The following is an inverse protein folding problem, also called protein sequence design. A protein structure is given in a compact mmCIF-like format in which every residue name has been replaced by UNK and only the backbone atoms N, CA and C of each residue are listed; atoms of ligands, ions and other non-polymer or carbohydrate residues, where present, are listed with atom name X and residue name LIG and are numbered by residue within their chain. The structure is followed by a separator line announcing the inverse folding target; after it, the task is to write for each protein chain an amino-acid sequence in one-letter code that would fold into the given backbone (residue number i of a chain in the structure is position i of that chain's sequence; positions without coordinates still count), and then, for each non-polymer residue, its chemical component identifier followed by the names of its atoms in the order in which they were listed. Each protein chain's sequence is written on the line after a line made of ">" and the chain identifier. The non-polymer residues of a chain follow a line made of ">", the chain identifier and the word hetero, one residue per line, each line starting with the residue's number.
data_IF_706478755378
#
_entry.id   IF_706478755378
#
_cell.length_a   1.000
_cell.length_b   1.000
_cell.length_c   1.000
_cell.angle_alpha   90.00
_cell.angle_beta   90.00
_cell.angle_gamma   90.00
#
_symmetry.space_group_name_H-M   'P 1'
#
loop_
_entity.id
_entity.type
_entity.pdbx_description
1 polymer ?
#
# COMPACT_ATOMS: atom_id res chain seq x y z
N UNK A 1 102.10 6.83 -0.90
CA UNK A 1 100.65 7.73 -0.42
C UNK A 1 99.63 7.59 -0.44
N UNK A 2 99.12 6.25 1.03
CA UNK A 2 97.78 5.59 0.95
C UNK A 2 96.61 6.54 1.68
N UNK A 3 95.80 6.00 1.09
CA UNK A 3 94.48 6.97 2.00
C UNK A 3 93.68 5.77 2.51
N UNK A 4 93.60 5.61 3.55
CA UNK A 4 92.44 4.77 4.12
C UNK A 4 91.43 5.44 4.39
N UNK A 5 90.29 4.24 3.33
CA UNK A 5 88.62 4.68 3.83
C UNK A 5 88.14 3.85 5.23
N UNK A 6 87.64 5.02 5.85
CA UNK A 6 86.72 4.07 7.01
C UNK A 6 85.57 4.09 6.77
N UNK A 7 84.78 2.58 6.67
CA UNK A 7 83.69 2.31 6.84
C UNK A 7 82.66 2.70 8.01
N UNK A 8 81.80 3.54 8.01
CA UNK A 8 80.86 3.60 9.12
C UNK A 8 79.65 3.19 8.56
N UNK A 9 79.01 2.44 9.10
CA UNK A 9 77.86 1.69 8.65
C UNK A 9 76.62 2.66 9.25
N UNK A 10 75.76 2.84 8.51
CA UNK A 10 74.43 3.88 8.76
C UNK A 10 73.66 2.76 8.99
N UNK A 11 73.02 2.15 9.91
CA UNK A 11 71.98 1.49 10.28
C UNK A 11 70.45 2.22 10.36
N UNK A 12 70.12 2.01 9.00
CA UNK A 12 68.21 2.64 9.23
C UNK A 12 67.67 1.89 9.57
N UNK A 13 67.15 1.88 10.85
CA UNK A 13 66.07 1.18 11.36
C UNK A 13 64.30 1.67 10.71
N UNK A 14 63.94 1.15 10.04
CA UNK A 14 62.59 1.05 9.47
C UNK A 14 61.71 0.53 10.19
N UNK A 15 60.78 1.76 11.43
CA UNK A 15 59.85 1.42 12.06
C UNK A 15 58.77 1.56 11.06
N UNK A 16 58.26 0.12 11.02
CA UNK A 16 56.36 0.15 10.22
C UNK A 16 55.77 -0.08 11.38
N UNK A 17 55.05 0.82 11.13
CA UNK A 17 54.13 2.08 12.11
C UNK A 17 52.85 0.98 11.17
N UNK A 18 52.22 -0.61 11.41
CA UNK A 18 51.12 -0.42 10.71
C UNK A 18 50.05 -0.23 11.49
N UNK A 19 49.44 0.66 11.12
CA UNK A 19 48.46 1.70 11.29
C UNK A 19 47.04 0.88 11.10
N UNK A 20 46.72 -0.03 12.13
CA UNK A 20 45.19 -0.94 11.99
C UNK A 20 44.12 0.20 11.90
N UNK A 21 44.10 0.98 10.34
CA UNK A 21 42.91 1.22 9.98
C UNK A 21 41.73 0.43 10.84
N UNK A 22 40.89 0.42 11.77
CA UNK A 22 39.67 0.38 12.17
C UNK A 22 38.80 1.21 11.05
N UNK A 23 38.19 0.84 10.24
CA UNK A 23 37.20 0.89 9.37
C UNK A 23 36.03 1.01 10.03
N UNK A 24 36.37 1.99 11.01
CA UNK A 24 34.72 2.07 11.92
C UNK A 24 33.45 2.18 10.32
N UNK A 25 32.80 1.16 10.42
CA UNK A 25 31.59 1.40 9.36
C UNK A 25 30.70 2.58 10.17
N UNK A 26 30.87 3.52 9.63
CA UNK A 26 30.36 4.72 9.30
C UNK A 26 28.28 4.96 9.38
N UNK A 27 27.95 3.58 9.39
CA UNK A 27 26.39 3.24 9.87
C UNK A 27 26.52 4.00 11.17
N UNK A 28 25.56 5.12 11.33
CA UNK A 28 25.76 5.67 12.51
C UNK A 28 24.54 4.36 13.41
N UNK A 29 25.23 4.77 14.62
CA UNK A 29 24.52 3.77 15.92
C UNK A 29 23.00 3.51 15.88
N UNK A 30 22.31 2.93 15.16
CA UNK A 30 20.95 3.27 14.89
C UNK A 30 20.31 3.06 16.41
N UNK A 31 20.94 2.44 17.43
CA UNK A 31 20.79 2.61 18.84
C UNK A 31 20.16 3.75 19.30
N UNK A 32 21.19 4.67 18.76
CA UNK A 32 21.66 5.95 19.78
C UNK A 32 20.57 6.91 18.98
N UNK A 33 20.67 6.37 17.64
CA UNK A 33 19.36 7.30 16.94
C UNK A 33 18.26 7.21 17.86
N UNK A 34 17.90 5.77 17.77
CA UNK A 34 16.69 5.84 18.30
C UNK A 34 16.32 6.15 19.60
N UNK A 35 17.37 5.60 20.75
CA UNK A 35 16.77 6.28 22.08
C UNK A 35 16.74 7.87 22.15
N UNK A 36 17.82 8.55 21.10
CA UNK A 36 17.55 10.19 21.11
C UNK A 36 15.96 10.69 20.18
N UNK A 37 15.59 10.04 19.27
CA UNK A 37 14.11 10.16 18.74
C UNK A 37 13.64 9.59 19.87
N UNK A 38 13.07 8.50 20.40
CA UNK A 38 12.30 7.99 21.67
C UNK A 38 12.50 9.00 22.90
N UNK A 39 13.37 9.69 23.03
CA UNK A 39 13.24 10.50 24.07
C UNK A 39 13.06 12.08 24.11
N UNK A 40 13.38 12.38 22.58
CA UNK A 40 12.80 13.50 21.78
C UNK A 40 11.28 13.61 21.57
N UNK A 41 10.31 12.51 21.14
CA UNK A 41 9.22 11.87 20.63
C UNK A 41 8.57 11.87 22.56
N UNK A 42 8.79 11.29 23.09
CA UNK A 42 8.78 11.83 24.91
C UNK A 42 8.27 12.99 25.03
N UNK A 43 9.01 13.87 25.16
CA UNK A 43 9.07 15.39 25.63
C UNK A 43 8.06 15.94 24.31
N UNK A 44 7.94 15.54 23.13
CA UNK A 44 6.68 16.28 22.40
C UNK A 44 5.21 15.05 23.13
N UNK A 45 5.49 14.31 23.45
CA UNK A 45 4.07 13.99 24.04
C UNK A 45 3.04 13.25 23.73
N UNK A 46 3.13 13.65 21.95
CA UNK A 46 1.43 13.05 21.88
C UNK A 46 2.27 12.99 20.08
N UNK A 47 1.70 12.11 19.62
CA UNK A 47 1.55 12.02 17.73
C UNK A 47 -0.16 11.61 17.28
N UNK A 48 -0.67 13.00 16.17
CA UNK A 48 -1.92 12.64 15.55
C UNK A 48 -1.48 11.85 14.31
N UNK A 49 -2.16 10.72 13.95
CA UNK A 49 -2.33 9.93 13.10
C UNK A 49 -3.64 9.89 12.56
N UNK A 50 -3.60 10.19 11.42
CA UNK A 50 -4.47 9.99 10.55
C UNK A 50 -4.83 8.71 9.37
N UNK A 51 -5.95 7.75 10.00
CA UNK A 51 -5.82 6.08 10.04
C UNK A 51 -7.27 6.10 9.13
N UNK A 52 -6.96 5.47 8.22
CA UNK A 52 -8.20 4.64 7.66
C UNK A 52 -8.19 2.78 8.00
N UNK A 53 -9.40 2.57 8.21
CA UNK A 53 -9.90 1.12 8.68
C UNK A 53 -8.90 0.80 9.67
N UNK A 54 -8.23 1.27 10.44
CA UNK A 54 -6.63 0.36 10.88
C UNK A 54 -6.66 0.84 12.31
N UNK A 55 -7.92 1.77 12.76
CA UNK A 55 -7.25 2.45 14.29
C UNK A 55 -7.42 1.53 15.63
N UNK A 56 -7.66 0.33 15.61
CA UNK A 56 -7.87 -0.24 16.99
C UNK A 56 -6.41 -0.74 16.85
N UNK A 57 -5.49 -1.02 15.80
CA UNK A 57 -4.21 -1.37 15.98
C UNK A 57 -3.13 -0.28 16.94
N UNK A 58 -3.83 0.83 17.16
CA UNK A 58 -3.27 2.11 17.75
C UNK A 58 -3.26 1.82 19.12
N UNK A 59 -4.15 1.47 19.67
CA UNK A 59 -4.15 0.49 21.30
C UNK A 59 -3.41 -0.25 21.74
N UNK A 60 -2.45 -0.92 20.78
CA UNK A 60 -1.00 -1.51 20.78
C UNK A 60 -0.20 -0.75 20.81
N UNK A 61 -0.17 0.07 20.09
CA UNK A 61 1.17 1.35 20.30
C UNK A 61 0.88 2.04 21.34
N UNK A 62 -0.50 2.48 22.26
CA UNK A 62 -0.28 2.97 23.07
C UNK A 62 0.10 1.97 24.58
N UNK A 63 -0.14 0.84 24.37
CA UNK A 63 0.93 0.01 25.61
C UNK A 63 2.58 -0.10 25.48
N UNK A 64 2.79 -0.12 24.42
CA UNK A 64 4.37 -0.04 24.39
C UNK A 64 4.92 1.17 24.28
N UNK A 65 4.02 1.80 24.47
CA UNK A 65 4.58 3.74 24.34
C UNK A 65 4.03 4.79 24.99
N UNK A 66 3.51 4.26 26.45
CA UNK A 66 2.43 4.58 27.29
C UNK A 66 2.51 6.53 27.29
N UNK A 67 3.75 6.94 27.53
CA UNK A 67 4.18 8.07 27.41
C UNK A 67 3.86 9.00 26.31
N UNK A 68 3.90 8.60 25.25
CA UNK A 68 3.10 9.01 23.80
C UNK A 68 1.44 8.90 23.52
N UNK A 69 0.90 9.68 23.59
CA UNK A 69 -0.37 10.46 23.65
C UNK A 69 -1.02 10.00 22.44
N UNK A 70 -1.92 8.98 21.40
CA UNK A 70 -2.19 8.71 20.42
C UNK A 70 -3.85 9.85 20.63
N UNK A 71 -3.58 10.45 19.25
CA UNK A 71 -4.85 11.19 18.53
C UNK A 71 -4.93 10.93 17.52
N UNK A 72 -6.59 9.85 17.42
CA UNK A 72 -6.56 9.91 15.98
C UNK A 72 -7.61 10.25 15.28
N UNK A 73 -7.73 10.78 13.99
CA UNK A 73 -8.11 10.80 13.22
C UNK A 73 -8.54 9.69 11.97
N UNK A 74 -9.47 9.06 12.33
CA UNK A 74 -10.43 8.28 11.44
C UNK A 74 -11.53 8.10 10.61
N UNK A 75 -11.47 7.73 9.26
CA UNK A 75 -11.73 7.85 8.38
C UNK A 75 -11.71 7.15 7.32
N UNK A 76 -12.81 7.28 5.87
CA UNK A 76 -12.06 7.02 4.56
C UNK A 76 -10.94 7.66 3.90
N UNK A 77 -10.09 7.33 3.40
CA UNK A 77 -8.87 7.64 2.78
C UNK A 77 -9.18 8.66 2.35
N UNK A 78 -9.82 9.14 1.24
CA UNK A 78 -9.99 9.92 0.32
C UNK A 78 -10.75 11.80 1.39
N UNK A 79 -11.16 11.16 2.18
CA UNK A 79 -11.96 12.46 3.03
C UNK A 79 -10.49 12.52 3.41
N UNK A 80 -9.62 11.68 4.61
CA UNK A 80 -8.50 11.89 5.39
C UNK A 80 -7.85 13.03 4.56
N UNK A 81 -7.23 12.15 3.58
CA UNK A 81 -6.06 13.28 2.71
C UNK A 81 -7.06 14.15 2.43
N UNK A 82 -8.23 14.59 1.73
CA UNK A 82 -8.97 15.77 1.74
C UNK A 82 -8.65 16.98 2.87
N UNK A 83 -9.04 16.80 3.79
CA UNK A 83 -8.92 16.72 5.29
C UNK A 83 -7.51 17.73 5.41
N UNK A 84 -6.83 16.61 5.37
CA UNK A 84 -5.78 17.15 5.62
C UNK A 84 -5.00 18.23 4.74
N UNK A 85 -5.31 18.32 3.82
CA UNK A 85 -5.12 19.48 2.59
C UNK A 85 -5.67 20.75 3.19
N UNK A 86 -6.89 20.40 3.43
CA UNK A 86 -7.98 21.54 3.68
C UNK A 86 -7.51 22.56 4.96
N UNK A 87 -7.02 21.39 6.10
CA UNK A 87 -6.20 22.36 7.02
C UNK A 87 -5.09 23.17 6.48
N UNK A 88 -4.06 22.35 5.79
CA UNK A 88 -2.76 22.67 5.54
C UNK A 88 -3.04 24.22 4.94
N UNK A 89 -4.22 24.45 3.93
CA UNK A 89 -4.53 25.39 2.91
C UNK A 89 -5.05 26.51 4.18
N UNK A 90 -5.84 26.49 5.64
CA UNK A 90 -5.93 27.32 6.32
C UNK A 90 -4.46 27.57 7.71
N UNK A 91 -3.34 26.82 7.04
CA UNK A 91 -2.47 27.16 7.82
C UNK A 91 -2.47 25.77 9.15
N UNK A 92 -3.19 25.55 9.01
CA UNK A 92 -3.51 24.27 10.88
C UNK A 92 -2.63 22.86 9.90
N UNK A 93 -1.05 22.45 10.57
CA UNK A 93 -0.34 22.00 11.00
C UNK A 93 -0.87 20.37 11.87
N UNK A 94 -1.85 19.51 11.55
CA UNK A 94 -2.29 18.70 12.55
C UNK A 94 -1.95 17.94 12.74
N UNK A 95 -2.20 17.11 11.51
CA UNK A 95 -1.32 15.23 11.08
C UNK A 95 -0.34 14.89 11.41
N UNK A 96 0.48 14.28 12.00
CA UNK A 96 2.16 13.93 11.98
C UNK A 96 2.59 12.45 11.17
N UNK A 97 0.91 11.92 10.68
CA UNK A 97 0.97 10.52 10.32
C UNK A 97 0.08 10.58 9.60
N UNK A 98 -0.14 10.28 8.26
CA UNK A 98 -1.03 9.76 7.16
C UNK A 98 -0.93 7.72 7.38
N UNK A 99 -1.63 7.04 7.50
CA UNK A 99 -1.65 5.41 7.20
C UNK A 99 -2.82 5.20 6.27
N UNK A 100 -2.87 5.09 5.65
CA UNK A 100 -4.30 4.62 4.52
C UNK A 100 -4.01 4.11 3.11
N UNK A 101 -4.71 4.31 2.57
CA UNK A 101 -4.81 3.52 0.83
C UNK A 101 -4.03 4.60 0.18
N UNK A 102 -3.08 3.82 -0.43
CA UNK A 102 -1.80 4.61 -1.42
C UNK A 102 -2.19 5.56 -2.30
N UNK A 103 -3.27 5.17 -3.15
CA UNK A 103 -3.82 5.90 -4.27
C UNK A 103 -4.25 7.27 -3.85
N UNK A 104 -5.04 7.28 -2.79
CA UNK A 104 -5.45 8.79 -1.90
C UNK A 104 -3.89 9.41 -1.40
N UNK A 105 -2.95 9.11 -1.27
CA UNK A 105 -1.90 9.05 -0.46
C UNK A 105 -0.81 9.80 -1.64
N UNK A 106 -0.88 9.30 -2.75
CA UNK A 106 -0.12 9.45 -4.27
C UNK A 106 -0.61 10.78 -4.87
N UNK A 107 -2.29 10.62 -5.05
CA UNK A 107 -2.53 11.85 -5.90
C UNK A 107 -3.12 12.73 -5.23
N UNK A 108 -3.28 13.05 -3.95
CA UNK A 108 -3.80 14.22 -2.88
C UNK A 108 -2.65 14.79 -2.62
N UNK A 109 -1.67 14.08 -1.24
CA UNK A 109 -0.69 14.25 -0.56
C UNK A 109 0.47 14.61 -0.93
N UNK A 110 0.88 13.56 -1.88
CA UNK A 110 1.71 13.19 -2.75
C UNK A 110 2.25 14.53 -4.07
N UNK A 111 1.39 14.88 -4.57
CA UNK A 111 1.13 15.97 -5.64
C UNK A 111 0.85 17.16 -4.83
N UNK A 112 -0.11 17.27 -3.86
CA UNK A 112 0.17 18.76 -2.95
C UNK A 112 1.10 18.48 -2.50
N UNK A 113 2.96 18.17 -2.31
CA UNK A 113 3.70 18.03 -1.43
C UNK A 113 3.41 18.31 -0.42
N UNK A 114 2.84 17.31 0.44
CA UNK A 114 2.54 17.40 1.81
C UNK A 114 3.09 16.54 2.61
N UNK A 115 3.98 15.73 1.84
CA UNK A 115 4.64 14.94 2.79
C UNK A 115 6.58 15.11 2.78
N UNK A 116 6.63 14.58 3.52
CA UNK A 116 8.50 14.58 3.87
C UNK A 116 8.58 12.96 3.32
N UNK A 117 10.08 12.85 2.99
CA UNK A 117 10.71 11.54 2.99
C UNK A 117 10.65 10.57 4.21
N UNK A 118 10.11 9.79 4.12
CA UNK A 118 10.18 8.61 4.67
C UNK A 118 10.81 7.55 5.11
N UNK A 119 11.97 7.63 4.23
CA UNK A 119 13.02 6.72 4.18
C UNK A 119 14.32 7.55 5.42
N UNK A 120 14.58 8.50 5.49
CA UNK A 120 15.55 9.14 6.55
C UNK A 120 14.41 8.39 8.07
N UNK A 121 13.44 8.39 8.29
CA UNK A 121 12.72 8.43 9.08
C UNK A 121 12.56 6.62 9.71
N UNK A 122 13.17 6.10 9.12
CA UNK A 122 13.20 4.07 9.42
C UNK A 122 14.46 4.37 9.99
N UNK A 123 14.57 3.90 11.44
CA UNK A 123 15.91 3.83 11.78
C UNK A 123 15.86 2.38 12.52
N UNK A 124 14.92 1.74 13.56
CA UNK A 124 15.34 0.57 13.63
C UNK A 124 15.68 -0.64 12.47
N UNK A 125 16.66 -1.33 12.83
CA UNK A 125 17.25 -2.33 11.63
C UNK A 125 16.73 -3.30 11.07
N UNK A 126 15.45 -3.54 12.40
CA UNK A 126 14.17 -4.89 11.57
C UNK A 126 13.76 -4.09 10.34
N UNK A 127 13.28 -2.53 10.64
CA UNK A 127 12.21 -1.69 10.10
C UNK A 127 13.31 -1.71 8.16
N UNK A 128 14.46 -1.67 8.40
CA UNK A 128 15.83 -0.41 7.31
C UNK A 128 16.01 -2.11 7.12
N UNK A 129 15.82 -3.16 7.35
CA UNK A 129 16.46 -4.38 6.56
C UNK A 129 15.68 -4.59 5.21
N UNK A 130 15.83 -4.61 4.16
CA UNK A 130 14.85 -4.83 3.11
C UNK A 130 14.45 -6.26 3.27
N UNK A 131 16.07 -7.07 3.53
CA UNK A 131 15.78 -8.61 3.22
C UNK A 131 14.53 -9.09 4.52
N UNK A 132 13.38 -8.32 5.34
CA UNK A 132 12.74 -8.72 6.32
C UNK A 132 11.06 -8.35 5.64
N UNK A 133 11.38 -8.07 4.05
CA UNK A 133 10.28 -7.65 3.40
C UNK A 133 10.12 -8.41 2.27
N UNK A 134 8.93 -8.61 1.63
CA UNK A 134 8.12 -9.27 0.07
C UNK A 134 9.03 -8.87 -1.10
N UNK A 135 9.75 -9.85 -1.40
CA UNK A 135 10.92 -9.39 -2.54
C UNK A 135 12.32 -9.00 -2.60
N UNK A 136 12.66 -8.76 -0.69
CA UNK A 136 13.78 -8.55 -0.30
C UNK A 136 14.16 -6.88 -0.81
N UNK A 137 12.79 -5.97 -0.89
CA UNK A 137 12.90 -5.00 -0.65
C UNK A 137 11.99 -4.00 0.19
N UNK A 138 11.93 -2.67 0.21
CA UNK A 138 11.08 -1.71 0.38
C UNK A 138 9.92 -1.21 -0.41
N UNK A 139 9.13 -1.12 -0.68
CA UNK A 139 8.01 -0.64 -1.67
C UNK A 139 7.55 0.37 -1.33
N UNK A 140 7.63 1.33 -2.58
CA UNK A 140 6.98 2.54 -2.08
C UNK A 140 6.07 2.85 -3.53
N UNK A 141 4.89 3.60 -3.48
CA UNK A 141 3.91 3.77 -4.06
C UNK A 141 4.41 5.21 -4.60
N UNK A 142 5.03 6.22 -4.42
CA UNK A 142 5.38 7.46 -5.43
C UNK A 142 6.84 6.75 -6.26
N UNK A 143 6.68 7.90 -7.21
CA UNK A 143 7.69 7.59 -8.02
C UNK A 143 8.99 7.91 -7.83
N UNK A 144 9.29 8.41 -6.82
CA UNK A 144 11.02 9.19 -6.19
C UNK A 144 11.46 7.82 -5.49
N UNK A 145 9.95 6.80 -4.64
CA UNK A 145 10.31 5.76 -3.87
C UNK A 145 10.93 6.37 -2.56
N UNK A 146 10.20 7.61 -1.88
CA UNK A 146 10.96 8.45 -0.88
C UNK A 146 10.09 8.09 -0.10
N UNK A 147 8.25 8.49 -0.35
CA UNK A 147 7.65 9.74 0.61
C UNK A 147 6.22 8.54 0.66
N UNK A 148 6.16 7.43 0.14
CA UNK A 148 4.94 6.61 0.43
C UNK A 148 4.99 4.86 0.66
N UNK A 149 5.20 4.56 1.76
CA UNK A 149 5.44 3.30 1.93
C UNK A 149 4.59 2.32 2.06
N UNK A 150 4.87 1.46 1.81
CA UNK A 150 3.79 0.42 0.95
C UNK A 150 3.77 -0.89 2.06
N UNK A 151 3.06 -1.37 3.01
CA UNK A 151 3.50 -2.48 3.82
C UNK A 151 2.60 -3.45 4.20
N UNK A 152 1.16 -3.31 3.23
CA UNK A 152 0.88 -4.33 3.34
C UNK A 152 0.50 -5.31 1.78
N UNK A 153 0.59 -6.57 1.13
CA UNK A 153 0.01 -7.54 0.40
C UNK A 153 -1.42 -7.59 0.36
N UNK A 154 -2.08 -6.87 -0.55
CA UNK A 154 -3.56 -6.96 -0.27
C UNK A 154 -3.82 -7.77 -1.75
N UNK A 155 -4.03 -9.32 -2.01
CA UNK A 155 -3.93 -9.45 -3.91
C UNK A 155 -5.81 -9.29 -4.16
N UNK A 156 -6.17 -8.58 -5.55
CA UNK A 156 -7.50 -8.73 -5.79
C UNK A 156 -7.11 -9.41 -7.31
N UNK A 157 -8.48 -10.02 -7.24
CA UNK A 157 -9.29 -10.55 -8.48
C UNK A 157 -9.52 -9.43 -9.71
N UNK A 158 -8.94 -7.85 -9.69
CA UNK A 158 -9.30 -7.02 -10.51
C UNK A 158 -10.84 -6.64 -9.56
N UNK A 159 -11.06 -6.84 -8.31
CA UNK A 159 -12.56 -6.58 -7.58
C UNK A 159 -13.58 -6.94 -8.36
N UNK A 160 -13.56 -8.26 -9.25
CA UNK A 160 -14.60 -9.00 -9.99
C UNK A 160 -15.42 -10.19 -9.01
N UNK A 161 -16.62 -9.70 -9.09
CA UNK A 161 -17.58 -10.80 -8.43
C UNK A 161 -18.95 -11.28 -9.30
N UNK A 162 -18.99 -12.13 -8.94
CA UNK A 162 -20.79 -12.69 -9.35
C UNK A 162 -21.66 -13.04 -8.64
N UNK A 163 -22.92 -13.43 -8.99
CA UNK A 163 -23.90 -14.42 -8.28
C UNK A 163 -23.63 -15.43 -8.44
N UNK A 164 -23.80 -15.96 -7.91
CA UNK A 164 -23.03 -18.75 -7.48
C UNK A 164 -24.26 -18.43 -8.43
N UNK A 165 -25.32 -18.12 -8.41
CA UNK A 165 -27.11 -18.83 -9.01
C UNK A 165 -26.83 -18.67 -10.73
N UNK A 166 -26.23 -17.28 -11.01
CA UNK A 166 -26.29 -16.69 -12.37
C UNK A 166 -25.16 -17.22 -13.00
N UNK A 167 -23.70 -17.44 -12.58
CA UNK A 167 -22.75 -17.56 -13.40
C UNK A 167 -22.22 -18.68 -12.80
N UNK A 168 -21.61 -19.64 -14.12
CA UNK A 168 -20.53 -20.64 -13.54
C UNK A 168 -19.23 -20.01 -13.53
N UNK A 169 -18.15 -19.91 -12.41
CA UNK A 169 -16.93 -19.07 -12.24
C UNK A 169 -16.14 -20.27 -13.37
N UNK A 170 -16.23 -21.54 -14.06
CA UNK A 170 -15.13 -22.28 -14.34
C UNK A 170 -14.90 -21.63 -15.78
N UNK A 171 -16.20 -21.11 -16.29
CA UNK A 171 -16.10 -20.53 -17.53
C UNK A 171 -15.33 -19.19 -18.20
N UNK A 172 -14.86 -18.66 -17.05
CA UNK A 172 -13.67 -17.92 -17.20
C UNK A 172 -12.25 -18.05 -16.64
N UNK A 173 -11.67 -18.24 -17.82
CA UNK A 173 -10.37 -18.22 -17.84
C UNK A 173 -9.15 -16.90 -17.79
N UNK A 174 -9.87 -15.37 -18.03
CA UNK A 174 -9.54 -14.48 -18.72
C UNK A 174 -10.05 -12.87 -18.23
N UNK A 175 -9.66 -12.23 -17.51
CA UNK A 175 -10.15 -11.17 -17.67
C UNK A 175 -11.42 -10.57 -18.60
N UNK A 176 -10.63 -11.02 -19.97
CA UNK A 176 -11.78 -10.73 -21.12
C UNK A 176 -13.15 -11.50 -20.99
N UNK A 177 -12.96 -12.33 -20.43
CA UNK A 177 -14.27 -13.24 -20.56
C UNK A 177 -16.00 -12.57 -19.84
N UNK A 178 -15.17 -11.39 -18.88
CA UNK A 178 -16.59 -10.80 -18.40
C UNK A 178 -17.10 -9.92 -19.93
N UNK A 179 -16.86 -9.87 -21.06
CA UNK A 179 -16.72 -8.70 -21.86
C UNK A 179 -17.64 -9.58 -22.76
N UNK A 180 -18.14 -11.14 -22.41
CA UNK A 180 -18.70 -11.77 -23.74
C UNK A 180 -19.51 -11.23 -24.11
N UNK A 181 -20.70 -10.99 -25.29
CA UNK A 181 -22.20 -10.54 -24.74
C UNK A 181 -22.91 -11.04 -24.40
N UNK A 182 -23.09 -12.63 -23.97
CA UNK A 182 -24.22 -13.02 -22.85
C UNK A 182 -24.13 -11.81 -21.45
N UNK A 183 -23.17 -11.42 -21.23
CA UNK A 183 -23.14 -10.45 -19.75
C UNK A 183 -23.48 -9.03 -20.46
N UNK A 184 -23.75 -8.75 -21.55
CA UNK A 184 -24.23 -7.28 -21.81
C UNK A 184 -25.13 -7.13 -21.35
N UNK A 185 -25.70 -5.99 -20.13
CA UNK A 185 -26.90 -5.43 -19.36
C UNK A 185 -26.90 -5.85 -17.89
N UNK A 186 -25.77 -6.56 -17.79
CA UNK A 186 -25.91 -7.73 -17.07
C UNK A 186 -24.36 -7.37 -15.65
N UNK A 187 -24.16 -6.37 -15.92
CA UNK A 187 -23.24 -5.92 -14.77
C UNK A 187 -23.51 -4.84 -14.35
N UNK A 188 -22.95 -4.80 -12.87
CA UNK A 188 -23.17 -3.40 -12.04
C UNK A 188 -21.46 -3.40 -11.80
N UNK A 189 -21.24 -1.53 -12.11
CA UNK A 189 -19.65 -1.48 -11.75
C UNK A 189 -19.99 -0.37 -10.50
N UNK A 190 -18.82 -0.67 -9.61
CA UNK A 190 -18.46 0.93 -9.51
C UNK A 190 -17.77 2.10 -10.45
N UNK A 191 -18.31 3.65 -10.48
CA UNK A 191 -17.72 4.33 -11.66
C UNK A 191 -16.32 4.21 -11.77
N UNK A 192 -15.76 3.71 -13.00
CA UNK A 192 -14.50 3.76 -13.41
C UNK A 192 -13.62 5.52 -12.95
N UNK A 193 -14.20 6.55 -12.84
CA UNK A 193 -13.73 7.67 -11.95
C UNK A 193 -13.64 8.20 -10.64
N UNK A 194 -13.89 6.92 -9.76
CA UNK A 194 -14.30 7.05 -8.42
C UNK A 194 -12.56 6.11 -8.10
N UNK A 195 -12.47 7.09 -7.09
CA UNK A 195 -10.26 6.23 -6.46
C UNK A 195 -10.55 5.30 -6.10
N UNK A 196 -11.77 4.43 -5.87
CA UNK A 196 -11.65 3.03 -4.39
C UNK A 196 -11.91 1.78 -5.89
N UNK A 197 -11.70 2.11 -6.76
CA UNK A 197 -10.98 1.51 -8.26
C UNK A 197 -9.63 1.48 -8.53
N UNK A 198 -9.26 2.45 -7.71
CA UNK A 198 -8.08 2.98 -8.68
C UNK A 198 -6.75 1.48 -8.52
N UNK A 199 -6.46 0.74 -7.71
CA UNK A 199 -5.25 -0.14 -7.74
C UNK A 199 -6.23 -1.01 -8.91
N UNK A 200 -7.32 -1.37 -8.92
CA UNK A 200 -7.95 -2.36 -10.14
C UNK A 200 -7.74 -1.67 -11.62
N UNK A 201 -7.91 -0.37 -11.35
CA UNK A 201 -7.66 0.40 -13.10
C UNK A 201 -6.25 0.88 -13.27
N UNK A 202 -5.48 0.96 -12.10
CA UNK A 202 -3.67 0.48 -12.87
C UNK A 202 -3.18 -0.80 -13.34
N UNK A 203 -4.01 -1.95 -12.80
CA UNK A 203 -4.20 -3.06 -13.13
C UNK A 203 -4.94 -3.56 -14.39
N UNK A 204 -5.83 -3.21 -14.81
CA UNK A 204 -6.47 -3.26 -15.90
C UNK A 204 -6.20 -2.37 -17.29
N UNK A 205 -5.46 -1.26 -16.73
CA UNK A 205 -4.49 -0.59 -17.92
C UNK A 205 -3.48 -0.54 -18.05
N UNK A 206 -2.45 -1.52 -17.26
CA UNK A 206 -0.85 -1.43 -17.44
C UNK A 206 -0.43 -2.91 -17.49
N UNK A 207 -1.63 -3.79 -17.30
CA UNK A 207 -1.10 -4.93 -17.49
C UNK A 207 -0.70 -5.32 -19.40
N UNK A 208 0.20 -5.60 -19.64
CA UNK A 208 0.58 -5.63 -20.78
C UNK A 208 -0.58 -6.88 -21.65
N UNK A 209 -1.11 -7.65 -21.24
CA UNK A 209 -2.45 -9.05 -21.66
C UNK A 209 -3.62 -8.11 -21.87
N UNK A 210 -3.64 -6.97 -21.21
CA UNK A 210 -5.14 -6.22 -20.79
C UNK A 210 -5.35 -5.13 -21.38
N UNK A 211 -4.49 -4.15 -21.12
CA UNK A 211 -4.46 -2.81 -21.43
C UNK A 211 -6.03 -1.66 -21.87
N UNK A 212 -5.75 -0.45 -22.32
CA UNK A 212 -6.54 0.55 -22.39
C UNK A 212 -8.06 -0.08 -23.42
N UNK A 213 -7.68 -1.26 -24.25
CA UNK A 213 -8.69 -1.54 -25.09
C UNK A 213 -9.92 -2.17 -24.41
N UNK A 214 -9.16 -3.15 -22.90
CA UNK A 214 -10.44 -3.57 -21.97
C UNK A 214 -10.92 -2.51 -21.74
N UNK A 215 -10.45 -1.51 -21.22
CA UNK A 215 -11.78 -0.14 -20.76
C UNK A 215 -12.52 0.36 -21.85
N UNK A 216 -12.41 0.18 -23.19
CA UNK A 216 -13.07 1.04 -24.12
C UNK A 216 -14.25 -0.14 -24.35
N UNK A 217 -13.86 -1.41 -24.34
CA UNK A 217 -14.41 -2.90 -24.76
C UNK A 217 -15.84 -2.72 -23.54
N UNK A 218 -15.29 -2.97 -22.07
CA UNK A 218 -15.80 -3.67 -20.98
C UNK A 218 -16.51 -1.94 -20.39
N UNK A 219 -15.96 -0.83 -20.01
CA UNK A 219 -16.91 0.19 -19.78
C UNK A 219 -17.68 0.83 -21.00
N UNK A 220 -17.43 0.99 -22.09
CA UNK A 220 -17.58 1.79 -22.97
C UNK A 220 -18.63 0.79 -24.07
N UNK A 221 -18.58 -0.52 -23.85
CA UNK A 221 -19.23 -1.98 -24.49
C UNK A 221 -20.58 -2.62 -23.73
N UNK A 222 -20.20 -3.22 -23.01
CA UNK A 222 -21.09 -3.68 -22.33
C UNK A 222 -22.44 -3.20 -21.82
N UNK A 223 -22.74 -2.32 -21.67
CA UNK A 223 -24.09 -1.58 -20.85
C UNK A 223 -24.16 -1.95 -19.72
N UNK A 224 -23.18 -1.10 -18.76
CA UNK A 224 -23.03 -1.43 -17.23
C UNK A 224 -23.71 0.02 -16.70
N UNK A 225 -24.62 -0.54 -15.30
CA UNK A 225 -24.91 -0.30 -14.67
C UNK A 225 -23.74 0.88 -13.77
N UNK A 226 -23.70 2.04 -13.37
CA UNK A 226 -22.92 2.32 -12.59
C UNK A 226 -23.97 2.73 -11.46
N UNK A 227 -22.71 2.57 -9.96
CA UNK A 227 -22.93 3.17 -8.53
C UNK A 227 -21.65 3.54 -7.81
N UNK A 228 -22.44 4.68 -7.04
CA UNK A 228 -21.08 4.84 -6.25
C UNK A 228 -21.66 4.20 -4.57
N UNK A 229 -22.64 3.37 -4.27
CA UNK A 229 -23.20 2.74 -3.31
C UNK A 229 -22.75 1.23 -3.11
N UNK A 230 -21.32 1.06 -2.38
CA UNK A 230 -20.88 -0.54 -2.36
C UNK A 230 -22.23 -1.21 -1.74
N UNK A 231 -23.10 -1.38 -0.76
CA UNK A 231 -23.75 -1.86 -0.13
C UNK A 231 -25.01 -2.31 -1.21
N UNK A 232 -25.60 -1.33 -1.52
CA UNK A 232 -26.34 -1.28 -3.36
C UNK A 232 -25.96 -2.11 -3.74
N UNK A 233 -24.71 -1.98 -4.72
CA UNK A 233 -24.11 -2.62 -5.13
C UNK A 233 -24.24 -4.54 -4.98
N UNK A 234 -23.92 -4.86 -3.93
CA UNK A 234 -23.35 -6.14 -3.40
C UNK A 234 -25.10 -6.69 -3.27
N UNK A 235 -25.97 -6.03 -2.78
CA UNK A 235 -27.44 -6.14 -2.35
C UNK A 235 -28.29 -6.62 -3.81
N UNK A 236 -27.81 -5.82 -4.81
CA UNK A 236 -28.29 -6.05 -6.79
C UNK A 236 -27.94 -7.11 -7.33
N UNK A 237 -26.28 -7.52 -6.91
CA UNK A 237 -25.66 -8.95 -7.20
C UNK A 237 -26.09 -10.06 -6.32
N UNK A 238 -26.54 -10.07 -4.81
CA UNK A 238 -27.06 -10.97 -4.28
C UNK A 238 -28.40 -11.43 -4.69
N UNK A 239 -29.41 -10.19 -5.32
CA UNK A 239 -31.08 -10.33 -5.72
C UNK A 239 -30.75 -10.98 -6.69
N UNK A 240 -29.45 -11.07 -7.72
CA UNK A 240 -29.35 -11.70 -8.97
C UNK A 240 -30.32 -11.21 -9.82
N UNK A 241 -30.32 -9.27 -9.40
CA UNK A 241 -30.43 -8.32 -10.69
C UNK A 241 -29.20 -7.99 -11.66
N UNK A 242 -28.12 -8.32 -11.29
CA UNK A 242 -26.83 -8.40 -12.06
C UNK A 242 -25.98 -9.84 -12.06
N UNK A 243 -25.73 -10.17 -12.82
CA UNK A 243 -24.99 -11.54 -12.65
C UNK A 243 -23.60 -11.03 -12.26
N UNK A 244 -22.54 -10.03 -12.73
CA UNK A 244 -21.47 -10.10 -12.65
C UNK A 244 -20.97 -8.42 -11.67
N UNK A 245 -20.51 -8.09 -11.19
CA UNK A 245 -20.09 -6.89 -10.58
C UNK A 245 -18.38 -6.50 -10.64
N UNK A 246 -17.88 -5.50 -10.77
CA UNK A 246 -16.77 -4.74 -11.00
C UNK A 246 -16.75 -3.84 -9.49
N UNK A 247 -15.86 -4.14 -9.17
CA UNK A 247 -15.78 -3.13 -7.19
C UNK A 247 -16.82 -3.08 -6.34
N UNK A 248 -17.61 -4.11 -6.05
CA UNK A 248 -18.08 -4.72 -4.94
C UNK A 248 -17.16 -4.56 -3.94
N UNK A 249 -18.06 -4.76 -3.02
CA UNK A 249 -17.08 -4.79 -1.62
C UNK A 249 -18.27 -5.48 -0.75
N UNK A 250 -17.50 -6.00 0.49
CA UNK A 250 -18.05 -6.69 1.44
C UNK A 250 -19.06 -7.97 0.88
N UNK A 251 -18.51 -8.67 -0.05
CA UNK A 251 -19.06 -9.92 -0.50
C UNK A 251 -18.71 -11.17 0.32
N UNK A 252 -17.53 -11.11 0.93
CA UNK A 252 -16.94 -12.04 1.61
C UNK A 252 -17.86 -12.04 3.13
N UNK A 253 -18.43 -11.10 3.48
CA UNK A 253 -19.56 -11.16 4.21
C UNK A 253 -20.78 -11.50 4.15
N UNK A 254 -20.99 -11.41 3.05
CA UNK A 254 -22.60 -11.41 2.12
C UNK A 254 -22.50 -13.03 2.08
N UNK A 255 -21.53 -13.45 1.67
CA UNK A 255 -21.31 -14.78 1.23
C UNK A 255 -21.29 -15.40 2.78
N UNK A 256 -20.57 -14.95 3.99
CA UNK A 256 -20.39 -15.71 5.25
C UNK A 256 -21.72 -15.58 5.74
N UNK A 257 -22.81 -15.02 5.35
CA UNK A 257 -24.42 -14.96 5.46
C UNK A 257 -25.07 -15.28 4.64
N UNK A 258 -24.46 -16.25 4.07
CA UNK A 258 -25.20 -17.18 3.07
C UNK A 258 -26.13 -16.69 1.53
N UNK A 259 -25.85 -15.19 1.60
CA UNK A 259 -25.60 -15.02 -0.08
C UNK A 259 -25.07 -15.52 -0.99
N UNK A 260 -26.19 -15.58 -2.01
CA UNK A 260 -25.22 -16.44 -3.81
C UNK A 260 -24.38 -15.15 -4.37
N UNK A 261 -23.42 -14.94 -3.56
CA UNK A 261 -22.10 -13.89 -4.08
C UNK A 261 -20.39 -14.53 -4.28
N UNK A 262 -19.76 -14.15 -4.67
CA UNK A 262 -18.78 -14.63 -4.29
C UNK A 262 -17.45 -14.04 -5.48
N UNK A 263 -16.13 -14.11 -5.26
CA UNK A 263 -15.39 -13.40 -5.51
C UNK A 263 -14.68 -14.42 -6.66
N UNK A 264 -14.13 -14.24 -8.09
CA UNK A 264 -13.42 -14.77 -8.89
C UNK A 264 -12.04 -15.10 -8.61
N UNK A 265 -11.60 -16.07 -8.26
CA UNK A 265 -10.20 -16.53 -7.66
C UNK A 265 -9.53 -16.19 -9.41
N UNK A 266 -8.93 -15.14 -9.74
CA UNK A 266 -8.06 -14.72 -10.81
C UNK A 266 -6.87 -15.35 -10.95
N UNK A 267 -6.16 -16.27 -10.11
CA UNK A 267 -4.55 -16.61 -9.94
C UNK A 267 -4.16 -17.17 -10.69
N UNK A 268 -5.02 -18.21 -11.49
CA UNK A 268 -4.90 -19.57 -12.01
C UNK A 268 -5.58 -18.81 -13.74
N UNK A 269 -5.79 -17.31 -13.85
CA UNK A 269 -6.45 -16.88 -15.28
C UNK A 269 -4.77 -16.43 -16.16
N UNK A 270 -5.12 -16.29 -17.16
CA UNK A 270 -4.40 -15.77 -18.01
C UNK A 270 -3.75 -14.76 -17.68
N UNK A 271 -4.44 -13.75 -17.17
CA UNK A 271 -4.02 -12.30 -16.84
C UNK A 271 -3.12 -12.86 -15.08
N UNK A 272 -3.52 -13.42 -14.52
CA UNK A 272 -3.36 -13.48 -12.97
C UNK A 272 -4.46 -12.53 -12.60
N UNK A 273 -3.89 -12.61 -10.97
CA UNK A 273 -4.31 -11.54 -10.31
C UNK A 273 -3.25 -10.40 -10.28
N UNK A 274 -4.33 -9.15 -9.32
CA UNK A 274 -3.23 -7.94 -8.83
C UNK A 274 -2.92 -8.30 -7.59
N UNK A 275 -1.38 -7.12 -6.74
CA UNK A 275 -1.93 -6.95 -5.76
C UNK A 275 -1.68 -6.01 -5.21
N UNK A 276 -1.53 -5.27 -4.36
CA UNK A 276 -1.75 -3.66 -3.93
C UNK A 276 -1.43 -3.70 -2.60
N UNK A 277 -1.43 -2.71 -1.99
CA UNK A 277 -1.43 -1.88 -0.51
C UNK A 277 -2.61 -2.24 0.35
N UNK A 278 -3.94 -2.43 -0.52
CA UNK A 278 -5.23 -2.21 0.17
C UNK A 278 -4.98 -0.64 0.65
N UNK A 279 -5.71 -0.96 2.31
CA UNK A 279 -5.32 0.34 3.18
C UNK A 279 -4.24 0.03 3.73
N UNK A 280 -2.73 -0.10 3.34
CA UNK A 280 -2.00 -0.51 4.23
C UNK A 280 -0.65 0.25 3.75
N UNK A 281 -0.73 1.90 3.15
CA UNK A 281 0.74 2.74 3.09
C UNK A 281 0.51 3.56 4.33
N UNK A 282 2.01 3.70 3.97
CA UNK A 282 1.86 5.07 5.82
C UNK A 282 2.95 5.71 5.13
N UNK A 283 2.86 7.46 5.52
CA UNK A 283 3.50 8.73 4.94
C UNK A 283 3.40 9.38 6.49
N UNK A 284 5.03 10.21 6.43
CA UNK A 284 5.26 11.32 7.12
C UNK A 284 4.61 12.41 6.54
N UNK A 285 4.17 12.81 7.20
CA UNK A 285 3.26 14.47 6.83
C UNK A 285 4.49 15.61 6.97
N UNK A 286 4.28 16.09 6.18
CA UNK A 286 5.39 17.45 6.09
C UNK A 286 5.20 18.51 7.10
N UNK A 287 5.75 18.92 7.77
CA UNK A 287 5.56 20.16 8.87
C UNK A 287 4.72 19.49 10.33
N UNK A 288 5.24 18.59 10.79
CA UNK A 288 4.54 17.47 11.45
C UNK A 288 4.83 18.18 12.59
N UNK A 289 3.99 18.68 13.70
CA UNK A 289 3.86 18.99 14.83
C UNK A 289 4.90 18.19 15.73
N UNK A 290 4.96 16.84 15.97
CA UNK A 290 5.44 15.92 16.69
C UNK A 290 6.04 15.26 15.59
N UNK A 291 7.23 15.92 15.44
CA UNK A 291 8.55 14.65 14.04
C UNK A 291 8.59 13.63 14.68
N UNK A 292 9.50 13.65 15.76
CA UNK A 292 10.02 12.35 16.69
C UNK A 292 8.92 11.52 16.78
N UNK A 293 7.79 11.76 17.59
CA UNK A 293 6.75 10.53 17.58
C UNK A 293 6.26 10.06 16.62
N UNK A 294 5.73 11.21 15.33
CA UNK A 294 5.86 10.33 13.88
C UNK A 294 7.00 9.53 13.86
N UNK A 295 7.53 9.13 13.99
CA UNK A 295 9.12 8.29 13.69
C UNK A 295 9.19 7.05 14.45
N UNK A 296 9.04 7.30 15.90
CA UNK A 296 8.66 6.11 16.78
C UNK A 296 7.47 5.59 16.32
N UNK A 297 5.98 6.25 15.95
CA UNK A 297 5.09 5.55 15.53
C UNK A 297 4.72 4.70 14.29
N UNK A 298 5.87 5.30 13.27
CA UNK A 298 6.15 5.17 11.49
C UNK A 298 6.88 3.64 12.08
N UNK A 299 8.30 3.79 13.01
CA UNK A 299 8.97 2.39 12.85
C UNK A 299 8.23 1.40 13.83
N UNK A 300 7.16 1.85 14.77
CA UNK A 300 6.64 0.87 15.38
C UNK A 300 5.60 0.03 14.41
N UNK A 301 5.20 0.93 13.48
CA UNK A 301 3.61 0.11 12.85
C UNK A 301 4.65 -0.25 11.62
N UNK A 302 5.87 -0.61 11.68
CA UNK A 302 6.54 -1.27 10.39
C UNK A 302 7.28 -2.31 11.32
N UNK A 303 7.81 -2.28 12.57
CA UNK A 303 8.25 -3.51 12.72
C UNK A 303 7.65 -4.55 12.94
N UNK A 304 8.54 -5.75 13.08
CA UNK A 304 7.60 -7.15 13.63
C UNK A 304 6.46 -7.12 14.59
N UNK A 305 6.45 -6.05 15.66
CA UNK A 305 5.27 -5.91 16.79
C UNK A 305 4.43 -5.49 15.57
N UNK A 306 4.31 -4.04 15.42
CA UNK A 306 2.95 -3.44 14.61
C UNK A 306 3.01 -4.19 13.64
N UNK A 307 3.69 -4.87 12.46
CA UNK A 307 2.72 -5.47 11.53
C UNK A 307 1.82 -7.07 12.65
N UNK A 308 2.75 -7.85 13.61
CA UNK A 308 1.79 -8.78 13.78
C UNK A 308 0.50 -8.16 14.35
N UNK A 309 0.18 -7.33 15.20
CA UNK A 309 -0.76 -6.45 15.75
C UNK A 309 -1.61 -6.22 14.45
N UNK A 310 -1.09 -5.42 13.65
CA UNK A 310 -1.87 -5.07 12.60
C UNK A 310 -2.85 -6.54 11.77
N UNK A 311 -1.66 -7.51 11.56
CA UNK A 311 -2.81 -8.59 11.04
C UNK A 311 -3.75 -9.02 12.03
N UNK A 312 -3.41 -9.24 13.24
CA UNK A 312 -4.63 -9.58 14.46
C UNK A 312 -6.09 -8.57 14.59
N UNK A 313 -5.51 -7.84 14.91
CA UNK A 313 -6.43 -6.60 15.30
C UNK A 313 -7.25 -5.50 14.04
N UNK A 314 -6.47 -5.46 12.84
CA UNK A 314 -6.97 -4.37 12.00
C UNK A 314 -8.21 -4.11 11.63
N UNK A 315 -8.82 -5.52 11.34
CA UNK A 315 -10.12 -6.32 10.77
C UNK A 315 -10.37 -7.56 11.41
N UNK A 316 -10.81 -7.69 11.92
CA UNK A 316 -11.10 -9.78 12.18
C UNK A 316 -11.47 -10.32 11.60
N UNK A 317 -12.58 -9.48 10.71
CA UNK A 317 -12.98 -10.56 9.73
C UNK A 317 -12.66 -10.43 8.43
N UNK A 318 -11.42 -9.57 8.06
CA UNK A 318 -10.54 -9.73 6.76
C UNK A 318 -9.33 -9.00 7.74
N UNK A 319 -8.69 -9.51 7.86
CA UNK A 319 -6.90 -9.97 8.55
C UNK A 319 -6.38 -9.46 7.28
N UNK A 320 -5.67 -8.26 7.20
CA UNK A 320 -4.88 -8.02 6.32
C UNK A 320 -3.27 -8.60 6.23
N UNK A 321 -2.95 -9.18 4.75
CA UNK A 321 -1.47 -9.43 4.80
C UNK A 321 -0.53 -8.47 4.72
N UNK A 322 0.43 -8.55 5.82
CA UNK A 322 1.49 -7.72 5.75
C UNK A 322 2.42 -7.93 4.66
N UNK A 323 3.24 -7.27 4.25
CA UNK A 323 4.33 -7.33 3.12
C UNK A 323 6.22 -7.83 4.48
N UNK A 324 6.18 -7.99 4.92
CA UNK A 324 7.19 -8.64 6.14
C UNK A 324 6.96 -10.06 5.73
N UNK A 325 8.26 -10.81 5.80
CA UNK A 325 7.87 -12.46 5.58
C UNK A 325 8.83 -13.28 6.86
N UNK A 326 8.88 -12.48 7.49
CA UNK A 326 9.66 -12.75 8.83
C UNK A 326 8.49 -12.90 9.99
N UNK A 327 6.98 -12.93 9.57
CA UNK A 327 5.75 -12.87 10.64
C UNK A 327 5.16 -13.74 9.72
N UNK A 328 4.45 -14.45 10.85
CA UNK A 328 3.31 -15.91 10.56
C UNK A 328 2.70 -15.22 9.92
N UNK A 329 1.59 -16.20 8.88
CA UNK A 329 0.46 -15.68 7.99
C UNK A 329 -0.88 -16.66 8.59
N UNK A 330 -0.53 -17.59 9.55
CA UNK A 330 -1.46 -18.09 9.91
C UNK A 330 -3.21 -17.40 10.63
N UNK A 331 -2.90 -16.61 11.05
CA UNK A 331 -3.73 -14.96 11.48
C UNK A 331 -4.41 -14.62 9.89
N UNK A 332 -3.87 -14.77 9.09
CA UNK A 332 -4.45 -14.02 8.01
C UNK A 332 -5.09 -15.45 7.12
N UNK A 333 -6.80 -14.85 6.31
CA UNK A 333 -7.22 -15.95 5.28
C UNK A 333 -6.50 -16.30 3.88
N UNK A 334 -6.60 -17.63 3.87
CA UNK A 334 -6.13 -17.93 2.52
C UNK A 334 -6.28 -17.08 1.15
N UNK A 335 -7.55 -16.54 1.39
CA UNK A 335 -7.67 -15.70 0.28
C UNK A 335 -7.43 -14.20 0.41
N UNK A 336 -6.32 -14.08 1.53
CA UNK A 336 -5.84 -12.53 1.25
C UNK A 336 -4.11 -12.64 1.51
N UNK A 337 -3.72 -14.16 1.39
CA UNK A 337 -2.34 -14.83 1.13
C UNK A 337 -1.94 -14.62 -0.16
N UNK A 338 -0.62 -14.23 -0.24
CA UNK A 338 -0.33 -14.75 -1.55
C UNK A 338 -0.13 -15.95 -2.34
N UNK A 339 -0.71 -16.60 -3.13
CA UNK A 339 -0.36 -17.97 -3.56
C UNK A 339 0.94 -18.58 -3.91
N UNK A 340 1.31 -19.22 -3.41
CA UNK A 340 2.90 -19.64 -4.25
C UNK A 340 2.70 -20.42 -5.49
N UNK A 341 3.98 -19.86 -6.13
CA UNK A 341 3.87 -20.29 -7.91
C UNK A 341 2.46 -19.48 -8.53
N UNK A 342 1.48 -19.00 -7.64
CA UNK A 342 0.69 -17.57 -8.65
C UNK A 342 1.13 -16.75 -9.58
N UNK A 343 0.65 -16.13 -10.38
CA UNK A 343 1.29 -15.17 -11.18
C UNK A 343 0.50 -13.52 -10.35
N UNK A 344 1.07 -12.42 -10.36
CA UNK A 344 0.33 -11.75 -9.85
C UNK A 344 1.21 -10.24 -10.45
N UNK A 345 0.37 -9.32 -10.95
CA UNK A 345 0.83 -7.80 -11.21
C UNK A 345 0.73 -6.78 -10.04
N UNK A 346 2.27 -6.58 -9.33
CA UNK A 346 2.33 -5.82 -8.20
C UNK A 346 2.29 -4.25 -8.66
N UNK A 347 0.72 -3.75 -8.75
CA UNK A 347 0.53 -2.54 -9.01
C UNK A 347 1.11 -1.26 -8.10
N UNK A 348 1.75 -1.49 -7.25
CA UNK A 348 2.26 -0.53 -6.49
C UNK A 348 3.81 -0.25 -6.65
N UNK A 349 3.74 0.05 -7.84
CA UNK A 349 5.04 0.37 -8.65
C UNK A 349 4.82 1.40 -9.04
N UNK A 350 6.37 2.69 -8.74
CA UNK A 350 6.81 3.95 -9.47
C UNK A 350 5.97 4.18 -10.77
N UNK A 351 6.14 3.30 -12.25
CA UNK A 351 5.75 3.24 -13.40
C UNK A 351 4.65 2.99 -13.72
N UNK A 352 3.87 2.71 -12.62
CA UNK A 352 2.18 2.60 -13.10
C UNK A 352 1.56 3.86 -11.78
N UNK A 353 2.18 4.51 -11.17
CA UNK A 353 1.84 5.59 -10.27
C UNK A 353 1.20 6.52 -10.78
N UNK A 354 1.32 6.88 -12.80
CA UNK A 354 0.57 8.30 -12.67
C UNK A 354 -1.39 7.37 -13.28
N UNK A 355 -1.92 8.34 -12.57
CA UNK A 355 -3.06 7.70 -13.01
C UNK A 355 -3.78 8.98 -13.71
N UNK A 356 -3.40 9.99 -14.10
CA UNK A 356 -4.07 10.74 -15.32
C UNK A 356 -4.29 10.05 -16.52
N UNK A 357 -3.77 9.16 -16.87
CA UNK A 357 -3.97 8.64 -18.73
C UNK A 357 -5.45 7.70 -18.28
N UNK A 358 -4.97 7.14 -17.06
CA UNK A 358 -6.83 6.40 -16.44
C UNK A 358 -7.80 6.85 -16.35
N UNK A 359 -7.35 7.29 -15.52
CA UNK A 359 -8.67 8.63 -15.40
C UNK A 359 -9.08 9.94 -16.88
N UNK A 360 -8.61 10.59 -17.44
CA UNK A 360 -8.57 10.56 -18.95
C UNK A 360 -9.69 10.12 -19.96
N UNK A 361 -8.93 8.64 -19.76
CA UNK A 361 -9.61 7.47 -20.94
C UNK A 361 -11.31 7.17 -20.04
N UNK A 362 -11.17 6.95 -18.66
CA UNK A 362 -12.41 6.96 -17.99
C UNK A 362 -13.17 7.86 -18.38
N UNK A 363 -13.07 9.39 -18.39
CA UNK A 363 -13.95 10.57 -18.69
C UNK A 363 -14.06 9.98 -19.96
N UNK A 364 -13.33 9.98 -20.80
CA UNK A 364 -13.84 10.16 -22.38
C UNK A 364 -14.87 8.88 -22.56
N UNK A 365 -14.89 7.84 -21.69
CA UNK A 365 -15.21 6.30 -21.73
C UNK A 365 -17.06 7.21 -21.64
N UNK A 366 -16.92 7.28 -20.31
CA UNK A 366 -18.03 7.64 -19.32
C UNK A 366 -18.64 8.49 -20.22
N UNK A 367 -18.17 10.18 -20.86
CA UNK A 367 -19.35 11.27 -21.48
C UNK A 367 -19.25 10.42 -22.50
N UNK A 368 -19.02 9.69 -23.83
CA UNK A 368 -19.43 8.86 -24.90
C UNK A 368 -20.86 7.72 -24.43
N UNK A 369 -20.93 7.41 -23.46
CA UNK A 369 -21.63 6.37 -22.93
C UNK A 369 -22.91 7.00 -22.53
N UNK A 370 -22.78 8.92 -21.95
CA UNK A 370 -23.85 9.69 -21.22
C UNK A 370 -24.77 10.55 -23.14
N UNK A 371 -23.40 10.58 -24.08
CA UNK A 371 -24.22 10.72 -25.38
C UNK A 371 -25.40 9.40 -26.36
N UNK A 372 -24.79 8.86 -25.66
CA UNK A 372 -26.00 7.55 -26.60
C UNK A 372 -27.25 6.92 -25.59
N UNK A 373 -27.21 7.99 -24.32
CA UNK A 373 -28.91 7.67 -23.43
C UNK A 373 -29.24 8.89 -24.18
#
# INVERSE_FOLDING_TARGET
>A
MKVLLNKQGLHIVFTVFLGLLFCSDARGDWKQDWEQTLAAAKKEGQVTVYVYRYERVLEEFKKDYPDIKVVSVAGRGTQLTTRIMTERRADKFIADVYSGGANGNLEILYKGKALDPIKPALILREVTDESNWYGGEHRYADPEKKYIFAYLASPSSAQLHHNTQLVNPKEFKSVWDVTRPKWKGKIVSLDPRDTGMGATMQFLYYHPEIGPEFFRKFFGGMDITFSKNFPQMTDWLAQGRFALCMGCKDSLRAKNQGLPVDEFETEGWKEGASFSTGGGSVSLINRAPHPNAAKVFINWLLSRRGQLALQKLADPDDPPNSRRIDISKDDVPPGNRLKEGARYFDVVRPEYADMTRIFDLAKEIMKANEQKK
#
